data_IF_446197503888
#
_entry.id   IF_446197503888
#
_cell.length_a   1.000
_cell.length_b   1.000
_cell.length_c   1.000
_cell.angle_alpha   90.00
_cell.angle_beta   90.00
_cell.angle_gamma   90.00
#
_symmetry.space_group_name_H-M   'P 1'
#
loop_
_entity.id
_entity.type
_entity.pdbx_description
1 polymer ?
#
# COMPACT_ATOMS: atom_id res chain seq x y z
N UNK A 1 -13.20 -4.12 -1.55
CA UNK A 1 -11.93 -4.34 -0.78
C UNK A 1 -10.62 -3.67 -0.88
N UNK A 2 -9.59 -3.24 -0.37
CA UNK A 2 -8.17 -2.72 -0.69
C UNK A 2 -7.57 -3.32 -1.66
N UNK A 3 -6.99 -3.51 -2.63
CA UNK A 3 -5.54 -4.43 -3.11
C UNK A 3 -4.61 -2.90 -2.97
N UNK A 4 -3.48 -3.63 -3.04
CA UNK A 4 -2.05 -3.09 -2.76
C UNK A 4 -1.37 -4.03 -3.89
N UNK A 5 -1.05 -2.78 -5.28
CA UNK A 5 0.41 -3.63 -5.78
C UNK A 5 1.77 -3.03 -5.40
N UNK A 6 2.77 -4.04 -4.87
CA UNK A 6 4.34 -3.93 -4.61
C UNK A 6 4.78 -3.70 -5.81
N UNK A 7 5.67 -2.75 -6.52
CA UNK A 7 6.35 -2.92 -7.24
C UNK A 7 8.16 -2.85 -7.21
N UNK A 8 9.00 -3.53 -7.35
CA UNK A 8 10.66 -3.48 -7.48
C UNK A 8 10.99 -4.04 -8.86
N UNK A 9 12.57 -3.60 -8.58
CA UNK A 9 12.78 -3.95 -10.01
C UNK A 9 14.47 -5.42 -8.78
N UNK A 10 14.01 -5.39 -7.92
CA UNK A 10 15.24 -6.78 -7.29
C UNK A 10 14.22 -7.68 -6.64
N UNK A 11 14.55 -9.06 -6.89
CA UNK A 11 14.18 -9.57 -5.81
C UNK A 11 14.26 -9.98 -4.24
N UNK A 12 15.66 -9.75 -3.83
CA UNK A 12 15.65 -9.37 -2.59
C UNK A 12 15.05 -8.49 -1.56
N UNK A 13 14.73 -7.67 -2.36
CA UNK A 13 13.45 -6.70 -1.85
C UNK A 13 12.15 -7.23 -1.60
N UNK A 14 12.05 -8.17 -2.35
CA UNK A 14 10.50 -8.86 -2.42
C UNK A 14 10.92 -9.63 -0.72
N UNK A 15 11.96 -10.37 -0.62
CA UNK A 15 12.63 -11.04 0.45
C UNK A 15 12.73 -10.52 1.78
N UNK A 16 13.20 -8.97 1.67
CA UNK A 16 12.92 -8.33 2.85
C UNK A 16 11.52 -7.60 3.50
N UNK A 17 10.54 -7.29 1.97
CA UNK A 17 9.43 -7.13 2.38
C UNK A 17 8.21 -7.82 2.94
N UNK A 18 8.49 -9.48 2.10
CA UNK A 18 7.97 -10.55 2.28
C UNK A 18 7.39 -10.93 4.05
N UNK A 19 9.02 -10.67 4.75
CA UNK A 19 8.82 -10.70 6.43
C UNK A 19 8.06 -9.33 6.79
N UNK A 20 7.74 -8.66 6.08
CA UNK A 20 7.27 -7.45 6.70
C UNK A 20 5.40 -7.82 6.59
N UNK A 21 5.05 -8.30 5.31
CA UNK A 21 3.91 -8.56 5.03
C UNK A 21 2.49 -8.11 6.03
N UNK A 22 2.78 -9.27 6.84
CA UNK A 22 1.49 -9.54 8.18
C UNK A 22 1.41 -7.97 9.06
N UNK A 23 2.64 -7.18 8.95
CA UNK A 23 2.64 -5.62 9.78
C UNK A 23 2.20 -4.58 8.69
N UNK A 24 2.52 -5.11 7.42
CA UNK A 24 2.26 -3.79 6.69
C UNK A 24 0.80 -3.75 6.21
N UNK A 25 -0.20 -4.88 6.86
CA UNK A 25 -1.29 -5.47 6.20
C UNK A 25 -1.99 -4.62 7.24
N UNK A 26 -1.63 -5.31 8.24
CA UNK A 26 -2.70 -4.77 9.75
C UNK A 26 -2.46 -3.12 9.55
N UNK A 27 -1.33 -2.33 9.39
CA UNK A 27 -1.10 -0.69 9.40
C UNK A 27 -1.93 0.21 7.97
N UNK A 28 -1.92 -1.15 6.87
CA UNK A 28 -2.99 -0.49 6.00
C UNK A 28 -4.28 -0.67 6.35
N UNK A 29 -4.58 -1.59 7.12
CA UNK A 29 -5.94 -1.88 7.80
C UNK A 29 -6.54 -0.85 8.02
N UNK A 30 -5.71 -0.64 9.19
CA UNK A 30 -6.01 0.32 10.30
C UNK A 30 -6.15 2.06 9.78
N UNK A 31 -4.87 2.21 8.73
CA UNK A 31 -4.83 3.22 8.28
C UNK A 31 -6.06 3.75 7.20
N UNK A 32 -6.72 2.68 6.29
CA UNK A 32 -7.78 2.46 5.22
C UNK A 32 -9.13 2.35 6.15
N UNK A 33 -9.00 2.10 7.21
CA UNK A 33 -10.81 2.10 8.09
C UNK A 33 -11.22 3.54 8.12
N UNK A 34 -12.58 3.52 8.08
CA UNK A 34 -13.25 4.81 8.24
C UNK A 34 -14.41 4.80 9.28
N UNK A 35 -15.03 5.43 9.20
CA UNK A 35 -16.17 5.51 10.19
C UNK A 35 -17.83 4.24 9.17
N UNK A 36 -17.76 4.01 8.30
CA UNK A 36 -18.44 3.70 7.71
C UNK A 36 -17.98 1.92 7.40
N UNK A 37 -16.62 1.99 7.43
CA UNK A 37 -16.03 0.21 7.06
C UNK A 37 -14.93 -0.02 7.88
N UNK A 38 -14.76 -0.72 8.80
CA UNK A 38 -13.72 -1.01 10.05
C UNK A 38 -13.18 -2.70 9.05
N UNK A 39 -11.83 -2.00 8.42
CA UNK A 39 -10.89 -3.39 7.64
C UNK A 39 -10.13 -4.21 8.98
N UNK A 40 -9.91 -5.37 8.39
CA UNK A 40 -9.09 -5.96 9.26
C UNK A 40 -7.93 -6.32 8.13
N UNK A 41 -7.02 -6.95 8.62
CA UNK A 41 -5.48 -7.20 7.67
C UNK A 41 -5.90 -8.09 6.63
N UNK A 42 -7.10 -8.94 6.99
CA UNK A 42 -7.50 -9.85 5.88
C UNK A 42 -8.00 -9.69 4.91
N UNK A 43 -8.50 -8.13 4.96
CA UNK A 43 -9.41 -7.98 3.95
C UNK A 43 -8.15 -6.98 2.83
N UNK A 44 -7.21 -6.77 3.16
CA UNK A 44 -6.29 -6.16 2.37
C UNK A 44 -5.40 -7.48 1.60
N UNK A 45 -5.45 -7.14 0.30
CA UNK A 45 -5.28 -7.97 -0.83
C UNK A 45 -3.87 -7.10 -1.13
N UNK A 46 -2.23 -8.06 -1.19
CA UNK A 46 -1.32 -7.49 -1.43
C UNK A 46 -0.78 -8.47 -2.73
N UNK A 47 -0.13 -7.78 -3.63
CA UNK A 47 0.68 -8.65 -4.92
C UNK A 47 1.45 -8.03 -4.73
N UNK A 48 2.80 -8.46 -5.07
CA UNK A 48 4.30 -7.97 -5.53
C UNK A 48 4.11 -8.29 -6.99
N UNK A 49 5.07 -7.10 -7.54
CA UNK A 49 5.17 -7.04 -9.12
C UNK A 49 6.82 -6.97 -9.36
N UNK A 50 7.03 -7.79 -10.21
CA UNK A 50 8.32 -7.53 -10.65
C UNK A 50 8.82 -7.20 -11.79
N UNK A 51 9.13 -5.60 -11.67
CA UNK A 51 9.69 -4.73 -12.68
C UNK A 51 10.68 -5.12 -13.69
N UNK A 52 10.65 -5.88 -14.80
CA UNK A 52 11.73 -7.01 -15.54
C UNK A 52 12.59 -5.87 -16.69
N UNK A 53 11.89 -4.05 -16.48
CA UNK A 53 12.48 -2.97 -17.14
C UNK A 53 11.46 -1.58 -17.27
N UNK A 54 12.26 -0.31 -17.87
CA UNK A 54 11.75 0.69 -17.68
C UNK A 54 12.46 1.34 -16.20
N UNK A 55 12.03 2.59 -16.08
CA UNK A 55 12.42 3.41 -15.10
C UNK A 55 10.90 3.45 -14.42
N UNK A 56 11.85 3.36 -12.74
CA UNK A 56 10.61 3.06 -11.73
C UNK A 56 11.37 4.89 -10.64
N UNK A 57 9.96 5.62 -10.47
CA UNK A 57 10.68 6.66 -9.76
C UNK A 57 11.03 6.40 -8.16
N UNK A 58 10.85 5.45 -7.65
CA UNK A 58 11.84 4.97 -6.52
C UNK A 58 12.16 3.40 -6.30
N UNK A 59 13.25 3.13 -5.39
CA UNK A 59 13.23 1.74 -5.27
C UNK A 59 12.31 0.55 -5.40
N UNK A 60 11.13 1.33 -4.55
CA UNK A 60 9.96 0.76 -4.29
C UNK A 60 8.59 1.59 -4.46
N UNK A 61 7.73 0.95 -5.46
CA UNK A 61 6.92 1.56 -5.61
C UNK A 61 5.07 1.05 -4.96
N UNK A 62 4.32 2.10 -4.55
CA UNK A 62 3.11 1.34 -4.22
C UNK A 62 1.35 1.71 -4.42
N UNK A 63 0.85 1.23 -5.45
CA UNK A 63 -0.13 1.66 -5.81
C UNK A 63 -1.49 0.71 -4.83
N UNK A 64 -1.83 1.19 -3.89
CA UNK A 64 -3.30 0.90 -2.75
C UNK A 64 -4.36 1.89 -3.73
N UNK A 65 -5.62 0.86 -4.06
CA UNK A 65 -6.94 0.88 -4.48
C UNK A 65 -8.00 0.43 -3.50
N UNK A 66 -8.22 1.55 -3.31
CA UNK A 66 -9.39 1.49 -2.31
C UNK A 66 -10.90 2.46 -2.39
N UNK A 67 -11.55 2.10 -1.90
CA UNK A 67 -13.43 2.94 -2.38
C UNK A 67 -13.17 4.45 -1.49
N UNK A 68 -13.67 5.16 -2.44
CA UNK A 68 -13.46 6.85 -1.94
C UNK A 68 -14.81 6.89 -1.47
N UNK A 69 -14.68 6.18 -0.07
CA UNK A 69 -15.28 7.34 1.20
C UNK A 69 -14.84 8.77 1.54
N UNK A 70 -15.90 9.70 1.89
CA UNK A 70 -15.32 10.69 1.90
C UNK A 70 -14.38 11.08 3.25
N UNK A 71 -14.29 10.56 4.18
CA UNK A 71 -13.25 10.49 5.08
C UNK A 71 -11.93 10.21 4.07
N UNK A 72 -11.95 9.38 3.81
CA UNK A 72 -10.43 8.58 2.88
C UNK A 72 -10.18 9.44 2.30
N UNK A 73 -11.06 10.40 1.14
CA UNK A 73 -10.66 11.19 0.57
C UNK A 73 -10.25 12.54 0.96
N UNK A 74 -10.32 12.81 2.25
CA UNK A 74 -9.96 13.71 3.06
C UNK A 74 -8.35 13.57 3.63
N UNK A 75 -7.90 12.33 3.67
CA UNK A 75 -7.17 12.35 4.17
C UNK A 75 -5.87 11.53 3.50
N UNK A 76 -6.17 11.49 2.12
CA UNK A 76 -5.54 10.93 1.17
C UNK A 76 -3.92 11.17 0.89
N UNK A 77 -3.80 12.34 0.58
CA UNK A 77 -2.06 12.57 1.33
C UNK A 77 -1.46 12.04 2.66
N UNK A 78 -2.41 12.17 3.30
CA UNK A 78 -1.75 11.81 4.50
C UNK A 78 -1.52 10.34 4.72
N UNK A 79 -2.50 9.75 4.17
CA UNK A 79 -2.80 7.97 4.39
C UNK A 79 -1.05 7.90 3.21
N UNK A 80 -0.95 7.98 2.46
CA UNK A 80 -0.05 7.95 1.49
C UNK A 80 1.69 8.41 2.00
N UNK A 81 1.82 9.61 3.01
CA UNK A 81 3.01 9.65 3.53
C UNK A 81 3.25 9.21 4.80
N UNK A 82 2.16 8.95 5.59
CA UNK A 82 2.37 7.46 6.74
C UNK A 82 2.73 6.17 6.35
N UNK A 83 2.07 5.77 4.95
CA UNK A 83 2.40 4.71 4.47
C UNK A 83 3.72 4.50 4.06
N UNK A 84 4.30 5.65 3.32
CA UNK A 84 5.71 5.91 2.95
C UNK A 84 6.54 5.54 4.13
N UNK A 85 6.25 6.43 5.27
CA UNK A 85 7.36 6.25 6.01
C UNK A 85 7.57 4.96 6.89
N UNK A 86 6.01 4.87 7.65
CA UNK A 86 6.09 3.29 7.57
C UNK A 86 6.91 2.31 7.24
N UNK A 87 6.77 1.96 5.88
CA UNK A 87 8.10 1.30 5.02
C UNK A 87 9.36 1.28 5.32
N UNK A 88 9.35 3.01 4.84
CA UNK A 88 11.04 3.20 5.13
C UNK A 88 11.38 2.93 6.71
N UNK A 89 10.48 3.30 7.48
CA UNK A 89 11.26 3.28 9.08
C UNK A 89 11.76 1.77 9.35
N UNK A 90 10.82 0.91 9.18
CA UNK A 90 10.80 -0.40 9.06
C UNK A 90 12.03 -1.05 7.87
N UNK A 91 11.86 -0.94 7.03
CA UNK A 91 13.07 -1.10 6.14
C UNK A 91 13.93 -0.01 5.64
N UNK A 92 14.97 0.29 6.62
CA UNK A 92 15.56 1.54 5.51
C UNK A 92 16.37 0.99 5.22
N UNK A 93 16.59 0.06 4.74
CA UNK A 93 17.72 -0.98 3.11
C UNK A 93 16.63 -0.45 1.89
N UNK A 94 15.85 -0.09 1.95
CA UNK A 94 14.98 -0.70 0.70
C UNK A 94 15.06 0.65 0.17
N UNK A 95 15.60 2.04 0.27
CA UNK A 95 15.86 3.11 0.15
C UNK A 95 14.23 4.20 -0.27
N UNK A 96 14.17 4.88 -1.33
CA UNK A 96 12.98 5.34 -1.51
C UNK A 96 11.94 4.72 -2.08
N UNK A 97 10.76 4.94 -1.73
CA UNK A 97 9.37 4.26 -1.26
C UNK A 97 8.71 5.52 -2.12
N UNK A 98 7.74 5.32 -3.09
CA UNK A 98 7.01 5.98 -3.71
C UNK A 98 4.99 5.17 -3.48
N UNK A 99 4.23 5.91 -3.11
CA UNK A 99 3.22 5.69 -2.60
C UNK A 99 1.72 6.39 -3.31
N UNK A 100 1.04 5.60 -3.62
CA UNK A 100 0.19 6.07 -4.73
C UNK A 100 -2.00 5.76 -3.97
N UNK A 101 -2.35 6.34 -3.84
CA UNK A 101 -3.72 5.97 -3.31
C UNK A 101 -4.65 6.34 -4.13
N UNK A 102 -5.51 5.59 -5.10
CA UNK A 102 -6.52 5.79 -6.29
C UNK A 102 -7.70 5.61 -5.61
N UNK A 103 -8.41 6.41 -5.37
CA UNK A 103 -9.63 6.15 -4.96
C UNK A 103 -10.78 6.13 -5.99
N UNK A 104 -11.49 4.92 -5.63
CA UNK A 104 -12.39 4.75 -6.71
C UNK A 104 -13.79 4.55 -6.47
N UNK A 105 -15.20 4.99 -7.29
CA UNK A 105 -16.55 4.52 -7.14
C UNK A 105 -15.90 3.29 -6.89
N UNK A 106 -15.91 2.37 -6.15
CA UNK A 106 -15.83 0.84 -6.82
C UNK A 106 -17.52 0.34 -6.52
N UNK A 107 -18.25 -0.58 -7.78
CA UNK A 107 -19.43 -1.17 -7.93
C UNK A 107 -19.10 -2.31 -6.40
N UNK A 108 -20.19 -2.82 -5.67
CA UNK A 108 -19.61 -3.66 -4.96
C UNK A 108 -21.33 -4.53 -5.06
N UNK A 109 -20.10 -5.76 -5.41
CA UNK A 109 -20.79 -6.81 -5.59
C UNK A 109 -20.41 -7.64 -4.19
N UNK A 110 -21.42 -7.99 -3.32
CA UNK A 110 -20.85 -8.30 -2.05
C UNK A 110 -21.19 -9.55 -2.38
#
# INVERSE_FOLDING_TARGET
MPTVNIYATDQKVFGNLQVFIPKLKQYLADKLTCSEIKLTAKEITMRFVLVAGGEMLGNVEMEITAHAFPERVQKEDKICLEIMRFVQENNPSIGDVKVWLKLCELGHSW
#
